data_IF_137959891231
#
_entry.id   IF_137959891231
#
_cell.length_a   1.000
_cell.length_b   1.000
_cell.length_c   1.000
_cell.angle_alpha   90.00
_cell.angle_beta   90.00
_cell.angle_gamma   90.00
#
_symmetry.space_group_name_H-M   'P 1'
#
loop_
_entity.id
_entity.type
_entity.pdbx_description
1 polymer ?
#
# COMPACT_ATOMS: atom_id res chain seq x y z
N UNK A 1 7.20 16.52 11.53
CA UNK A 1 5.69 16.13 11.99
C UNK A 1 4.99 17.16 12.68
N UNK A 2 5.29 17.28 13.33
CA UNK A 2 4.23 18.56 14.37
C UNK A 2 3.79 19.49 14.14
N UNK A 3 4.78 20.04 13.27
CA UNK A 3 3.80 21.35 13.06
C UNK A 3 3.04 21.36 11.62
N UNK A 4 3.86 20.21 10.54
CA UNK A 4 2.44 19.79 9.67
C UNK A 4 1.30 19.49 10.15
N UNK A 5 1.19 18.41 11.01
CA UNK A 5 -0.09 18.17 11.57
C UNK A 5 -1.02 19.76 11.65
N UNK A 6 -0.10 20.08 12.37
CA UNK A 6 -1.34 21.41 12.91
C UNK A 6 -1.46 22.47 12.28
N UNK A 7 -0.92 22.33 10.94
CA UNK A 7 -0.95 23.34 9.47
C UNK A 7 -2.17 22.79 8.93
N UNK A 8 -2.20 21.28 8.53
CA UNK A 8 -3.17 20.59 8.15
C UNK A 8 -4.12 20.53 8.88
N UNK A 9 -4.61 20.45 10.13
CA UNK A 9 -5.16 20.32 10.96
C UNK A 9 -6.00 21.76 10.92
N UNK A 10 -5.38 23.17 10.61
CA UNK A 10 -6.33 24.08 10.37
C UNK A 10 -6.33 23.97 9.03
N UNK A 11 -6.10 23.94 8.23
CA UNK A 11 -6.46 23.67 6.63
C UNK A 11 -7.87 22.87 6.95
N UNK A 12 -8.26 21.73 7.21
CA UNK A 12 -9.25 21.38 7.78
C UNK A 12 -10.09 21.50 8.11
N UNK A 13 -9.86 23.13 9.05
CA UNK A 13 -11.39 23.70 9.51
C UNK A 13 -12.16 24.71 8.19
N UNK A 14 -10.97 24.90 7.20
CA UNK A 14 -11.04 26.20 6.35
C UNK A 14 -11.83 25.17 4.40
N UNK A 15 -11.13 23.84 4.52
CA UNK A 15 -11.83 22.98 3.93
C UNK A 15 -12.40 21.27 3.89
N UNK A 16 -14.05 21.28 3.46
CA UNK A 16 -14.85 20.72 3.60
C UNK A 16 -14.43 19.02 3.61
N UNK A 17 -13.66 19.07 2.13
CA UNK A 17 -12.89 17.61 1.75
C UNK A 17 -12.11 17.22 2.64
N UNK A 18 -11.04 17.92 3.05
CA UNK A 18 -9.69 17.66 4.21
C UNK A 18 -10.71 17.48 5.61
N UNK A 19 -11.23 17.93 5.62
CA UNK A 19 -12.57 17.84 7.67
C UNK A 19 -12.34 16.41 7.04
N UNK A 20 -13.51 15.95 6.60
CA UNK A 20 -14.22 14.68 6.19
C UNK A 20 -13.57 14.15 6.03
N UNK A 21 -12.50 14.15 5.10
CA UNK A 21 -11.25 12.84 5.27
C UNK A 21 -10.11 12.95 6.17
N UNK A 22 -10.00 14.13 7.24
CA UNK A 22 -9.25 13.69 8.52
C UNK A 22 -10.42 13.36 9.25
N UNK A 23 -11.56 13.33 9.51
CA UNK A 23 -12.69 12.27 10.43
C UNK A 23 -12.99 10.82 10.59
N UNK A 24 -12.47 10.98 8.83
CA UNK A 24 -13.04 9.36 8.52
C UNK A 24 -11.57 8.66 9.11
N UNK A 25 -10.08 9.26 8.84
CA UNK A 25 -9.09 8.62 8.78
C UNK A 25 -8.86 8.33 10.80
N UNK A 26 -9.40 9.68 11.95
CA UNK A 26 -9.61 9.37 12.75
C UNK A 26 -10.48 8.82 13.40
N UNK A 27 -11.60 8.31 12.61
CA UNK A 27 -12.52 6.88 13.05
C UNK A 27 -11.98 5.71 12.84
N UNK A 28 -11.48 5.50 11.79
CA UNK A 28 -10.61 4.16 10.95
C UNK A 28 -9.33 3.87 12.38
N UNK A 29 -8.59 5.03 12.21
CA UNK A 29 -7.42 4.99 13.96
C UNK A 29 -8.14 4.41 14.83
N UNK A 30 -9.05 5.22 15.21
CA UNK A 30 -10.08 4.88 16.83
C UNK A 30 -10.54 3.40 16.73
N UNK A 31 -10.72 2.88 15.35
CA UNK A 31 -11.09 1.35 15.52
C UNK A 31 -9.96 0.60 15.26
N UNK A 32 -8.56 0.92 14.80
CA UNK A 32 -7.88 -0.06 14.88
C UNK A 32 -6.87 -0.06 16.44
N UNK A 33 -7.32 1.44 17.15
CA UNK A 33 -6.74 0.86 18.71
C UNK A 33 -7.89 0.04 19.33
N UNK A 34 -9.12 0.59 19.23
CA UNK A 34 -10.50 0.11 20.23
C UNK A 34 -11.29 -0.63 19.54
N UNK A 35 -10.92 -1.06 18.36
CA UNK A 35 -11.68 -2.10 18.04
C UNK A 35 -12.11 -3.34 18.53
N UNK A 36 -13.15 -4.07 19.66
CA UNK A 36 -13.10 -5.58 19.15
C UNK A 36 -13.30 -6.01 17.86
N UNK A 37 -12.75 -7.30 17.65
CA UNK A 37 -12.91 -7.93 16.39
C UNK A 37 -13.69 -7.57 15.34
N UNK A 38 -14.02 -7.04 15.27
CA UNK A 38 -15.22 -6.15 14.34
C UNK A 38 -14.38 -5.37 13.02
N UNK A 39 -14.05 -5.88 11.95
CA UNK A 39 -13.79 -5.42 10.87
C UNK A 39 -13.81 -4.30 10.36
N UNK A 40 -15.64 -4.54 10.50
CA UNK A 40 -16.61 -3.42 9.84
C UNK A 40 -16.27 -1.89 10.00
N UNK A 41 -16.71 -1.13 9.05
CA UNK A 41 -16.44 0.23 9.47
C UNK A 41 -18.06 0.84 9.97
N UNK A 42 -18.02 1.60 10.56
CA UNK A 42 -18.92 2.46 11.27
C UNK A 42 -19.66 3.78 10.44
N UNK A 43 -21.10 3.60 10.92
CA UNK A 43 -22.02 4.66 10.06
C UNK A 43 -21.27 5.81 9.63
N UNK A 44 -20.58 6.65 10.87
CA UNK A 44 -19.95 7.76 11.00
C UNK A 44 -18.75 7.42 10.41
N UNK A 45 -17.85 6.65 10.00
CA UNK A 45 -16.78 6.46 9.42
C UNK A 45 -17.14 6.35 7.15
N UNK A 46 -18.16 5.58 7.56
CA UNK A 46 -18.69 5.79 6.15
C UNK A 46 -19.20 7.13 5.55
N UNK A 47 -19.82 7.28 6.10
CA UNK A 47 -20.78 9.23 6.37
C UNK A 47 -19.18 9.87 5.23
N UNK A 48 -18.44 10.20 6.66
CA UNK A 48 -17.06 10.64 6.28
C UNK A 48 -16.50 10.80 5.31
N UNK A 49 -16.21 9.43 4.72
CA UNK A 49 -15.41 9.21 3.69
C UNK A 49 -16.07 9.37 2.60
N UNK A 50 -17.37 8.98 2.25
CA UNK A 50 -18.52 9.46 1.29
C UNK A 50 -18.31 11.20 0.27
N UNK A 51 -18.61 11.92 2.19
CA UNK A 51 -18.44 13.49 1.90
C UNK A 51 -17.26 13.40 1.10
N UNK A 52 -16.08 13.10 1.96
CA UNK A 52 -15.07 13.78 1.24
C UNK A 52 -14.52 13.28 0.13
N UNK A 53 -15.05 12.21 -0.26
CA UNK A 53 -14.85 11.78 -2.18
C UNK A 53 -15.80 12.55 -2.75
N UNK A 54 -16.86 12.77 -2.55
CA UNK A 54 -17.78 13.20 -3.41
C UNK A 54 -17.38 14.98 -3.41
N UNK A 55 -17.06 15.42 -2.56
CA UNK A 55 -16.37 16.85 -1.82
C UNK A 55 -15.22 17.37 -2.90
N UNK A 56 -13.97 16.04 -2.62
CA UNK A 56 -13.12 16.04 -3.59
C UNK A 56 -13.20 15.85 -4.89
N UNK A 57 -13.99 15.10 -5.38
CA UNK A 57 -14.28 15.33 -6.85
C UNK A 57 -15.17 16.87 -7.84
N UNK A 58 -15.66 17.02 -7.03
CA UNK A 58 -16.50 18.22 -7.57
C UNK A 58 -15.08 19.13 -7.30
N UNK A 59 -14.74 19.27 -6.44
CA UNK A 59 -12.96 20.11 -6.35
C UNK A 59 -12.56 20.05 -7.57
N UNK A 60 -11.94 18.89 -7.33
CA UNK A 60 -11.00 18.54 -9.18
C UNK A 60 -11.72 19.06 -10.71
N UNK A 61 -13.07 19.31 -10.52
CA UNK A 61 -13.79 19.63 -11.59
C UNK A 61 -13.57 21.08 -12.06
N UNK A 62 -12.64 21.90 -11.04
CA UNK A 62 -12.57 23.42 -10.89
C UNK A 62 -11.23 23.35 -11.33
N UNK A 63 -10.62 24.70 -11.98
CA UNK A 63 -9.35 25.02 -11.84
C UNK A 63 -8.71 25.24 -10.43
N UNK A 64 -7.56 24.59 -10.54
CA UNK A 64 -6.38 24.30 -9.29
C UNK A 64 -5.85 25.26 -8.80
N UNK A 65 -5.98 26.35 -8.23
CA UNK A 65 -5.11 27.11 -7.53
C UNK A 65 -4.19 26.77 -6.55
N UNK A 66 -3.21 27.55 -6.01
CA UNK A 66 -2.15 27.40 -5.27
C UNK A 66 -2.46 27.01 -4.04
N UNK A 67 -3.37 27.55 -3.34
CA UNK A 67 -4.46 27.39 -1.72
C UNK A 67 -4.79 26.21 -1.81
N UNK A 68 -5.60 25.42 -3.10
CA UNK A 68 -5.68 24.42 -3.29
C UNK A 68 -5.55 22.80 -3.13
N UNK A 69 -3.65 23.10 -3.26
CA UNK A 69 -2.57 22.34 -3.96
C UNK A 69 -2.47 21.39 -2.91
N UNK A 70 -2.25 21.92 -1.04
CA UNK A 70 -2.47 21.05 -0.27
C UNK A 70 -3.37 20.18 0.66
N UNK A 71 -4.46 20.95 0.30
CA UNK A 71 -5.74 20.33 0.64
C UNK A 71 -6.03 19.21 -0.05
N UNK A 72 -6.09 19.18 -1.08
CA UNK A 72 -5.96 18.03 -2.15
C UNK A 72 -5.03 16.93 -2.16
N UNK A 73 -3.90 17.62 -1.92
CA UNK A 73 -2.75 16.20 -1.69
C UNK A 73 -2.90 15.32 -0.46
N UNK A 74 -3.27 16.47 1.09
CA UNK A 74 -3.80 16.03 1.94
C UNK A 74 -5.05 14.72 1.89
N UNK A 75 -6.14 15.47 1.24
CA UNK A 75 -7.26 14.55 1.05
C UNK A 75 -6.95 13.03 0.09
N UNK A 76 -6.38 13.67 -0.75
CA UNK A 76 -5.78 12.16 -1.74
C UNK A 76 -5.08 11.01 -0.81
N UNK A 77 -4.20 11.34 -0.18
CA UNK A 77 -3.40 10.62 0.95
C UNK A 77 -4.06 10.10 2.02
N UNK A 78 -5.30 10.50 2.87
CA UNK A 78 -6.15 10.45 3.38
C UNK A 78 -7.23 9.39 2.98
N UNK A 79 -7.27 9.61 1.52
CA UNK A 79 -8.20 8.54 1.02
C UNK A 79 -7.66 7.15 -0.11
N UNK A 80 -6.06 7.10 0.32
CA UNK A 80 -5.17 6.44 -0.06
C UNK A 80 -5.22 5.52 1.57
N UNK A 81 -5.11 5.94 2.45
CA UNK A 81 -4.86 5.33 4.14
C UNK A 81 -6.22 4.71 4.08
N UNK A 82 -7.69 5.54 3.80
CA UNK A 82 -8.72 4.75 4.49
C UNK A 82 -8.86 3.49 3.60
N UNK A 83 -8.56 3.52 1.66
CA UNK A 83 -8.95 2.33 1.49
C UNK A 83 -8.25 1.33 1.50
N UNK A 84 -6.88 1.59 2.16
CA UNK A 84 -6.39 -0.09 2.74
C UNK A 84 -6.43 0.23 3.48
N UNK A 85 -6.97 0.72 4.58
CA UNK A 85 -7.48 0.62 5.49
C UNK A 85 -8.67 -0.24 6.19
N UNK A 86 -9.39 -0.57 4.70
CA UNK A 86 -10.76 -0.70 4.67
C UNK A 86 -11.00 -2.38 3.96
N UNK A 87 -11.43 -3.28 4.85
CA UNK A 87 -11.22 -4.42 4.08
C UNK A 87 -12.83 -4.86 4.91
N UNK A 88 -13.97 -5.17 4.04
CA UNK A 88 -14.91 -5.68 4.57
C UNK A 88 -15.14 -7.06 4.98
N UNK A 89 -13.88 -7.80 5.03
CA UNK A 89 -13.53 -9.47 5.41
C UNK A 89 -13.31 -8.86 6.86
N UNK A 90 -13.77 -9.90 7.70
CA UNK A 90 -13.17 -9.79 8.89
C UNK A 90 -13.04 -11.62 8.87
N UNK A 91 -12.75 -12.51 8.05
CA UNK A 91 -11.75 -14.07 8.49
C UNK A 91 -10.86 -13.96 7.44
N UNK A 92 -9.84 -14.13 6.81
CA UNK A 92 -9.16 -14.83 6.19
C UNK A 92 -10.05 -15.60 4.48
N UNK A 93 -10.98 -16.33 5.21
CA UNK A 93 -11.53 -16.99 4.05
C UNK A 93 -12.85 -16.19 3.19
N UNK A 94 -12.98 -15.22 3.93
CA UNK A 94 -13.84 -13.99 3.45
C UNK A 94 -12.96 -13.07 2.61
N UNK A 95 -11.45 -12.81 2.57
CA UNK A 95 -10.24 -12.05 2.14
C UNK A 95 -10.16 -12.32 0.68
N UNK A 96 -9.73 -11.33 0.31
CA UNK A 96 -9.11 -11.58 -1.34
C UNK A 96 -7.66 -12.00 -0.66
N UNK A 97 -6.86 -13.16 -1.31
CA UNK A 97 -7.03 -13.91 -2.61
C UNK A 97 -8.29 -15.23 -2.11
N UNK A 98 -8.70 -15.66 -1.17
CA UNK A 98 -9.81 -16.95 -1.15
C UNK A 98 -11.13 -16.10 -1.63
N UNK A 99 -11.60 -15.18 -1.67
CA UNK A 99 -13.20 -14.92 -1.77
C UNK A 99 -13.03 -15.19 -3.42
N UNK A 100 -14.42 -15.71 -3.85
CA UNK A 100 -14.51 -15.43 -5.56
C UNK A 100 -14.26 -13.63 -5.65
N UNK A 101 -14.02 -14.11 -6.97
CA UNK A 101 -13.56 -12.43 -7.82
C UNK A 101 -14.13 -11.26 -7.64
N UNK A 102 -13.97 -10.31 -7.07
CA UNK A 102 -15.04 -9.10 -6.93
C UNK A 102 -14.17 -8.03 -7.98
N UNK A 103 -15.33 -6.93 -8.40
CA UNK A 103 -14.58 -6.00 -9.06
C UNK A 103 -13.51 -4.57 -7.81
N UNK A 104 -13.58 -5.01 -7.00
CA UNK A 104 -12.90 -4.08 -5.77
C UNK A 104 -11.62 -4.64 -5.53
N UNK A 105 -11.18 -5.85 -6.12
CA UNK A 105 -10.11 -6.98 -5.30
C UNK A 105 -9.01 -5.83 -5.10
N UNK A 106 -8.35 -5.22 -6.12
CA UNK A 106 -7.43 -4.31 -5.49
C UNK A 106 -7.55 -2.39 -6.13
N UNK A 107 -8.77 -2.39 -5.52
CA UNK A 107 -9.15 -0.87 -5.75
C UNK A 107 -8.14 -0.04 -4.99
N UNK A 108 -7.46 -0.59 -3.70
CA UNK A 108 -6.41 0.52 -3.23
C UNK A 108 -4.90 0.85 -3.81
N UNK A 109 -5.00 -0.18 -5.11
CA UNK A 109 -3.83 0.18 -6.09
C UNK A 109 -4.29 0.95 -7.06
N UNK A 110 -5.61 0.87 -7.49
CA UNK A 110 -6.35 2.12 -8.31
C UNK A 110 -6.17 3.18 -7.53
N UNK A 111 -6.44 3.46 -6.62
CA UNK A 111 -6.79 4.87 -5.66
C UNK A 111 -5.49 5.29 -5.16
N UNK A 112 -4.34 4.45 -4.79
CA UNK A 112 -2.58 5.13 -4.91
C UNK A 112 -2.37 5.49 -6.04
N UNK A 113 -2.55 4.67 -7.55
CA UNK A 113 -2.21 5.32 -8.93
C UNK A 113 -3.07 6.48 -8.92
N UNK A 114 -4.34 6.87 -8.84
CA UNK A 114 -5.27 8.08 -8.64
C UNK A 114 -4.62 9.27 -8.14
N UNK A 115 -3.70 9.13 -6.45
CA UNK A 115 -3.39 9.98 -5.66
C UNK A 115 -1.74 10.48 -6.71
N UNK A 116 -1.23 9.61 -7.21
CA UNK A 116 0.00 10.12 -7.45
C UNK A 116 -0.36 10.44 -9.11
N UNK A 117 -0.68 10.44 -10.14
CA UNK A 117 -1.12 11.12 -10.93
C UNK A 117 -1.67 13.30 -10.72
N UNK A 118 -1.68 12.87 -9.62
CA UNK A 118 -2.04 15.00 -8.87
C UNK A 118 -0.79 15.03 -8.54
N UNK A 119 0.57 14.29 -8.45
CA UNK A 119 1.84 14.97 -8.12
C UNK A 119 2.44 16.27 -9.45
N UNK A 120 2.35 15.73 -10.33
CA UNK A 120 2.61 17.41 -11.17
C UNK A 120 2.09 18.28 -10.80
N UNK A 121 0.58 18.55 -10.83
CA UNK A 121 -0.29 19.56 -10.48
C UNK A 121 0.05 20.25 -9.11
N UNK A 122 -0.26 19.46 -7.83
CA UNK A 122 0.14 19.53 -6.91
C UNK A 122 1.33 20.05 -6.54
N UNK A 123 2.48 19.34 -7.07
CA UNK A 123 3.95 19.56 -6.23
C UNK A 123 3.80 19.75 -5.26
N UNK A 124 3.80 18.44 -4.33
CA UNK A 124 4.14 18.21 -3.04
C UNK A 124 5.61 19.37 -2.67
N UNK A 125 6.16 18.62 -3.28
CA UNK A 125 7.76 19.84 -2.78
C UNK A 125 7.94 21.19 -3.59
N UNK A 126 6.40 21.68 -3.86
CA UNK A 126 6.54 23.12 -3.84
C UNK A 126 6.98 24.30 -2.90
N UNK A 127 7.63 25.85 -3.07
CA UNK A 127 8.61 26.08 -1.73
C UNK A 127 7.28 26.17 -0.86
N UNK A 128 6.08 26.23 -1.15
CA UNK A 128 5.19 27.07 -0.21
C UNK A 128 4.67 25.67 0.67
N UNK A 129 4.64 24.76 -0.15
CA UNK A 129 3.38 23.61 0.80
C UNK A 129 4.01 22.81 1.64
N UNK A 130 3.14 22.72 2.01
CA UNK A 130 3.49 21.86 4.00
C UNK A 130 3.65 20.65 3.74
N UNK A 131 3.97 19.78 2.58
CA UNK A 131 4.31 18.85 2.67
C UNK A 131 5.90 18.55 2.06
N UNK A 132 6.30 19.72 2.10
CA UNK A 132 8.00 19.92 1.69
C UNK A 132 8.88 19.14 2.51
N UNK A 133 8.27 18.97 3.67
CA UNK A 133 8.86 18.88 5.09
C UNK A 133 9.80 16.96 4.54
N UNK A 134 8.39 16.48 3.78
CA UNK A 134 8.51 15.28 3.26
C UNK A 134 9.43 14.70 2.18
N UNK A 135 10.46 15.58 1.58
CA UNK A 135 11.09 15.99 0.63
C UNK A 135 12.05 14.54 1.01
N UNK A 136 12.67 13.93 1.70
CA UNK A 136 13.25 13.08 1.97
C UNK A 136 12.81 11.63 1.57
N UNK A 137 11.34 11.44 2.28
CA UNK A 137 10.46 10.95 1.78
C UNK A 137 9.98 10.42 0.63
N UNK A 138 9.92 11.32 0.15
CA UNK A 138 9.20 11.75 -1.33
C UNK A 138 10.67 11.15 -2.34
N UNK A 139 12.26 11.53 -1.84
CA UNK A 139 12.65 11.14 -2.81
C UNK A 139 13.30 9.48 -2.80
N UNK A 140 13.04 9.06 -1.32
CA UNK A 140 12.73 7.22 -1.35
C UNK A 140 11.88 6.72 -2.25
N UNK A 141 10.57 7.46 -1.95
CA UNK A 141 10.07 6.79 -2.84
C UNK A 141 10.10 6.65 -4.22
N UNK A 142 10.60 7.73 -4.55
CA UNK A 142 11.14 7.56 -6.16
C UNK A 142 12.21 7.10 -6.62
N UNK A 143 13.31 6.74 -5.77
CA UNK A 143 14.63 5.96 -5.55
C UNK A 143 14.67 4.82 -6.72
N UNK A 144 15.32 5.17 -7.56
CA UNK A 144 15.81 4.42 -9.07
C UNK A 144 15.45 2.81 -8.12
N UNK A 145 14.51 1.91 -9.27
CA UNK A 145 15.08 0.41 -8.93
C UNK A 145 16.56 -0.43 -9.92
N UNK A 146 17.16 -0.94 -9.63
CA UNK A 146 18.05 -1.55 -10.32
C UNK A 146 17.42 -1.67 -12.42
N UNK A 147 17.92 -1.71 -12.83
CA UNK A 147 18.11 -1.65 -14.42
C UNK A 147 18.14 -3.47 -14.85
N UNK A 148 18.69 -4.11 -14.30
CA UNK A 148 19.08 -5.35 -14.95
C UNK A 148 20.10 -6.23 -13.70
N UNK A 149 19.69 -6.99 -13.45
CA UNK A 149 20.26 -8.56 -12.51
C UNK A 149 19.55 -8.70 -11.24
N UNK A 150 20.54 -9.18 -10.26
CA UNK A 150 19.73 -9.77 -8.75
C UNK A 150 20.63 -8.90 -7.50
N UNK A 151 21.72 -8.23 -8.08
CA UNK A 151 22.42 -7.55 -7.07
C UNK A 151 21.69 -7.16 -5.74
N UNK A 152 22.63 -7.53 -4.79
CA UNK A 152 21.38 -7.63 -3.61
C UNK A 152 20.23 -8.02 -2.68
N UNK A 153 19.89 -9.06 -3.89
CA UNK A 153 18.03 -9.91 -3.86
C UNK A 153 19.06 -11.15 -2.88
N UNK A 154 17.98 -11.94 -1.95
CA UNK A 154 18.79 -12.66 -1.26
C UNK A 154 18.23 -14.22 -2.28
N UNK A 155 19.18 -14.86 -2.78
CA UNK A 155 19.22 -15.73 -3.23
C UNK A 155 17.51 -16.74 -3.82
N UNK A 156 17.03 -16.87 -2.66
CA UNK A 156 15.82 -17.85 -2.26
C UNK A 156 14.78 -16.90 -3.20
N UNK A 157 14.69 -15.56 -2.96
CA UNK A 157 14.12 -14.67 -3.55
C UNK A 157 13.85 -14.49 -4.69
N UNK A 158 15.31 -14.40 -5.58
CA UNK A 158 15.94 -14.43 -6.63
C UNK A 158 15.26 -15.79 -7.66
N UNK A 159 15.23 -17.18 -6.80
CA UNK A 159 15.15 -17.74 -7.11
C UNK A 159 13.62 -18.64 -7.43
N UNK A 160 12.72 -17.85 -6.65
CA UNK A 160 11.00 -18.24 -6.58
C UNK A 160 10.85 -17.30 -7.54
N UNK A 161 11.13 -15.99 -8.10
CA UNK A 161 10.99 -15.39 -9.15
C UNK A 161 11.72 -15.26 -10.57
N UNK A 162 12.14 -16.36 -10.36
CA UNK A 162 12.49 -16.78 -11.62
C UNK A 162 13.67 -16.12 -12.26
N UNK A 163 14.51 -14.87 -11.55
CA UNK A 163 15.36 -13.83 -11.56
C UNK A 163 16.94 -14.95 -11.84
N UNK A 164 17.38 -14.06 -12.88
CA UNK A 164 18.48 -14.42 -13.24
C UNK A 164 19.44 -13.18 -13.23
N UNK A 165 20.99 -13.01 -13.72
CA UNK A 165 21.53 -11.70 -13.74
C UNK A 165 21.41 -10.75 -15.07
N UNK A 166 20.71 -11.57 -15.75
CA UNK A 166 20.27 -10.95 -17.25
C UNK A 166 18.96 -10.66 -17.41
N UNK A 167 18.48 -11.15 -15.98
CA UNK A 167 16.63 -10.66 -16.17
C UNK A 167 16.33 -8.59 -15.87
N UNK A 168 15.62 -8.30 -16.37
CA UNK A 168 15.20 -6.77 -16.80
C UNK A 168 13.67 -6.92 -16.26
N UNK A 169 13.03 -5.55 -15.99
CA UNK A 169 12.01 -5.17 -16.05
C UNK A 169 11.22 -5.78 -16.98
N UNK A 170 11.71 -6.00 -18.63
CA UNK A 170 11.01 -6.49 -19.62
C UNK A 170 10.87 -7.87 -19.81
N UNK A 171 11.93 -8.53 -19.34
CA UNK A 171 12.21 -10.09 -19.32
C UNK A 171 11.38 -10.56 -18.16
N UNK A 172 11.72 -10.14 -17.25
CA UNK A 172 10.57 -10.89 -15.81
C UNK A 172 9.68 -9.78 -15.36
N UNK A 173 8.42 -10.14 -15.32
CA UNK A 173 7.64 -9.31 -14.70
C UNK A 173 7.40 -9.18 -12.89
N UNK A 174 7.95 -10.04 -12.29
CA UNK A 174 8.25 -9.85 -11.10
C UNK A 174 9.65 -8.84 -10.47
N UNK A 175 10.53 -8.22 -11.44
CA UNK A 175 11.71 -7.72 -11.17
C UNK A 175 11.48 -6.81 -10.71
N UNK A 176 10.76 -6.00 -10.78
CA UNK A 176 10.79 -4.25 -9.84
C UNK A 176 10.31 -4.62 -8.82
N UNK A 177 8.93 -5.58 -8.26
CA UNK A 177 8.55 -6.06 -7.14
C UNK A 177 9.12 -6.85 -6.35
N UNK A 178 10.05 -7.75 -6.85
CA UNK A 178 11.17 -8.46 -6.18
C UNK A 178 12.44 -7.61 -5.70
N UNK A 179 12.73 -6.87 -6.54
CA UNK A 179 13.62 -5.87 -5.87
C UNK A 179 13.08 -4.61 -4.65
N UNK A 180 11.77 -4.26 -4.76
CA UNK A 180 11.40 -3.77 -3.74
C UNK A 180 11.45 -4.24 -2.14
N UNK A 181 10.47 -5.98 -2.51
CA UNK A 181 10.76 -6.37 -1.37
C UNK A 181 11.93 -6.41 -0.92
N UNK A 182 12.87 -6.73 -1.74
CA UNK A 182 14.47 -6.89 -0.88
C UNK A 182 15.00 -6.12 -0.24
N UNK A 183 14.69 -4.83 -1.06
CA UNK A 183 14.91 -3.83 0.01
C UNK A 183 14.81 -3.42 1.71
N UNK A 184 13.47 -3.98 1.79
CA UNK A 184 12.84 -3.86 2.62
C UNK A 184 13.08 -5.65 4.04
N UNK A 185 13.05 -6.78 3.44
CA UNK A 185 12.99 -7.67 3.62
C UNK A 185 14.25 -7.76 4.90
N UNK A 186 15.33 -7.21 5.14
CA UNK A 186 16.64 -7.16 5.75
C UNK A 186 16.29 -6.58 6.93
N UNK A 187 15.01 -5.13 7.02
CA UNK A 187 14.93 -4.42 7.62
C UNK A 187 14.06 -4.96 8.85
N UNK A 188 14.80 -4.14 10.14
CA UNK A 188 13.91 -4.48 11.32
C UNK A 188 12.21 -4.04 10.64
N UNK A 189 11.47 -4.97 10.89
CA UNK A 189 9.79 -3.95 10.63
C UNK A 189 9.71 -3.15 11.23
N UNK A 190 10.01 -2.75 12.35
CA UNK A 190 9.53 -0.96 12.92
C UNK A 190 10.30 0.20 12.43
N UNK A 191 11.80 -0.38 10.95
CA UNK A 191 12.42 0.36 10.55
C UNK A 191 11.73 0.70 9.29
N UNK A 192 10.63 0.12 8.96
CA UNK A 192 10.11 0.33 7.60
C UNK A 192 9.36 0.87 6.86
N UNK A 193 9.86 2.56 6.52
CA UNK A 193 9.24 3.72 6.30
C UNK A 193 8.02 3.63 5.42
N UNK A 194 7.14 4.89 5.52
CA UNK A 194 6.37 5.19 4.25
C UNK A 194 7.30 4.79 2.72
N UNK A 195 8.43 5.92 2.36
CA UNK A 195 9.04 5.59 1.20
C UNK A 195 9.51 4.44 0.76
N UNK A 196 9.67 3.56 1.11
CA UNK A 196 10.25 2.02 1.09
C UNK A 196 9.09 1.45 0.42
N UNK A 197 8.04 1.62 1.67
CA UNK A 197 6.52 0.88 1.05
C UNK A 197 6.05 1.34 -0.06
N UNK A 198 5.97 2.81 -0.50
CA UNK A 198 5.70 2.74 -1.88
C UNK A 198 6.42 2.59 -3.00
N UNK A 199 8.20 2.47 -2.57
CA UNK A 199 8.77 1.46 -3.91
C UNK A 199 7.55 0.04 -4.65
N UNK A 200 7.44 -0.58 -3.90
CA UNK A 200 6.55 -1.96 -4.29
C UNK A 200 5.60 -1.46 -4.51
N UNK A 201 4.66 -0.18 -3.98
CA UNK A 201 3.69 0.07 -4.75
C UNK A 201 3.35 0.69 -5.98
N UNK A 202 4.45 1.26 -6.26
CA UNK A 202 5.34 1.86 -7.52
C UNK A 202 4.92 0.36 -8.69
N UNK A 203 5.36 -0.58 -8.21
CA UNK A 203 5.56 -1.25 -9.16
C UNK A 203 4.79 -2.17 -9.45
N UNK A 204 3.39 -2.54 -8.58
CA UNK A 204 1.92 -2.79 -9.16
C UNK A 204 1.33 -1.97 -10.68
N UNK A 205 1.91 -2.50 -11.78
CA UNK A 205 1.42 -1.99 -12.76
C UNK A 205 1.91 -2.74 -14.26
N UNK A 206 0.87 -2.84 -14.71
CA UNK A 206 1.41 -3.51 -16.27
C UNK A 206 1.39 -5.26 -16.14
N UNK A 207 2.29 -6.23 -16.51
CA UNK A 207 2.09 -7.97 -16.27
C UNK A 207 2.44 -7.81 -14.87
N UNK A 208 3.00 -7.26 -13.90
CA UNK A 208 3.04 -7.73 -12.32
C UNK A 208 1.76 -7.58 -11.89
N UNK A 209 0.60 -6.06 -12.10
CA UNK A 209 -0.43 -6.39 -11.73
C UNK A 209 -1.62 -6.88 -12.11
N UNK A 210 -1.25 -7.58 -13.83
CA UNK A 210 -2.16 -8.41 -14.00
C UNK A 210 -1.99 -9.94 -13.45
N UNK A 211 -0.08 -10.50 -13.30
CA UNK A 211 -0.44 -11.46 -11.80
C UNK A 211 -1.47 -11.48 -11.17
N UNK A 212 -1.24 -10.31 -10.31
CA UNK A 212 -1.88 -10.26 -9.19
C UNK A 212 -3.20 -10.47 -8.82
N UNK A 213 -4.07 -9.80 -9.85
CA UNK A 213 -5.61 -10.00 -10.52
C UNK A 213 -5.80 -11.16 -10.75
N UNK A 214 -4.99 -12.40 -11.23
CA UNK A 214 -5.36 -13.40 -11.71
C UNK A 214 -4.62 -14.52 -10.69
N UNK A 215 -4.16 -14.24 -9.37
CA UNK A 215 -3.85 -14.74 -8.31
C UNK A 215 -2.70 -15.41 -8.46
N UNK A 216 -1.91 -15.16 -9.25
CA UNK A 216 -0.53 -15.64 -9.60
C UNK A 216 0.34 -16.18 -8.14
N UNK A 217 0.80 -17.06 -7.95
CA UNK A 217 1.60 -17.47 -6.92
C UNK A 217 3.18 -16.71 -6.29
N UNK A 218 3.19 -16.10 -7.03
CA UNK A 218 4.67 -15.60 -7.07
C UNK A 218 4.65 -13.67 -6.84
N UNK A 219 3.02 -13.68 -7.58
CA UNK A 219 2.85 -12.22 -7.27
C UNK A 219 1.93 -12.20 -5.52
N UNK A 220 1.69 -13.17 -5.76
CA UNK A 220 0.64 -12.93 -4.28
C UNK A 220 2.21 -13.01 -3.06
N UNK A 221 2.63 -14.19 -3.12
CA UNK A 221 3.83 -13.95 -2.90
C UNK A 221 4.80 -13.04 -2.37
N UNK A 222 5.15 -12.21 -3.42
CA UNK A 222 5.86 -10.91 -2.96
C UNK A 222 4.72 -10.00 -2.11
N UNK A 223 3.25 -9.84 -2.21
CA UNK A 223 2.28 -8.97 -1.82
C UNK A 223 2.61 -9.39 -0.62
N UNK A 224 2.30 -10.83 -0.12
CA UNK A 224 2.35 -11.24 1.57
C UNK A 224 4.18 -10.44 2.58
N UNK A 225 4.84 -10.79 1.43
CA UNK A 225 6.39 -10.91 2.10
C UNK A 225 6.24 -8.89 2.23
N UNK A 226 5.93 -8.39 1.53
CA UNK A 226 5.53 -7.13 1.49
C UNK A 226 4.63 -6.60 2.63
N UNK A 227 3.51 -6.86 2.75
CA UNK A 227 2.29 -6.72 3.89
C UNK A 227 3.01 -7.08 5.00
N UNK A 228 3.64 -8.48 5.52
CA UNK A 228 4.45 -8.77 6.76
C UNK A 228 5.87 -7.60 6.97
N UNK A 229 6.51 -7.02 6.22
CA UNK A 229 7.27 -6.05 6.91
C UNK A 229 6.49 -4.74 7.14
N UNK A 230 5.76 -4.53 5.97
CA UNK A 230 5.36 -2.90 6.46
C UNK A 230 3.96 -2.96 7.45
N UNK A 231 3.45 -4.15 7.60
CA UNK A 231 2.47 -3.53 8.59
C UNK A 231 2.92 -4.13 10.12
N UNK A 232 3.96 -3.99 10.17
CA UNK A 232 4.89 -4.09 11.64
C UNK A 232 4.97 -2.97 12.24
N UNK A 233 4.97 -1.68 11.40
CA UNK A 233 5.22 -0.15 11.76
C UNK A 233 4.34 0.76 10.83
N UNK A 234 3.09 0.17 9.95
CA UNK A 234 2.55 1.03 9.52
C UNK A 234 1.02 0.62 9.60
N UNK A 235 0.08 1.37 10.60
CA UNK A 235 -0.96 0.59 11.03
C UNK A 235 -2.09 0.34 9.89
N UNK A 236 -2.00 1.19 9.21
CA UNK A 236 -3.54 1.84 7.94
C UNK A 236 -3.29 -0.04 7.11
N UNK A 237 -1.28 -0.14 7.16
CA UNK A 237 -1.24 -1.49 6.08
C UNK A 237 -1.72 -2.81 7.27
N UNK A 238 -1.86 -2.87 8.46
CA UNK A 238 -1.84 -3.99 9.57
C UNK A 238 -2.89 -4.29 9.16
N UNK A 239 -4.24 -3.31 9.18
CA UNK A 239 -5.74 -3.67 9.18
C UNK A 239 -6.04 -4.78 7.68
N UNK A 240 -5.62 -4.15 6.78
CA UNK A 240 -5.96 -5.23 5.81
C UNK A 240 -4.54 -6.48 5.84
N UNK A 241 -3.30 -5.93 6.06
CA UNK A 241 -2.42 -7.49 6.38
C UNK A 241 -3.32 -8.61 7.22
N UNK A 242 -4.05 -8.34 8.41
CA UNK A 242 -4.47 -9.08 9.30
C UNK A 242 -4.77 -9.92 8.84
N UNK A 243 -5.90 -9.84 7.55
CA UNK A 243 -6.83 -10.53 6.80
C UNK A 243 -6.40 -11.05 5.35
N UNK A 244 -5.53 -10.31 4.81
CA UNK A 244 -4.83 -10.93 3.70
C UNK A 244 -3.51 -11.43 3.61
N UNK A 245 -2.80 -11.27 4.66
CA UNK A 245 -1.91 -12.52 5.05
C UNK A 245 -2.04 -14.03 5.08
N UNK A 246 -2.88 -13.87 5.88
CA UNK A 246 -3.22 -15.20 6.20
C UNK A 246 -4.15 -15.85 5.11
N UNK A 247 -4.87 -15.12 4.27
CA UNK A 247 -5.68 -15.87 2.84
C UNK A 247 -4.87 -16.00 2.14
N UNK A 248 -3.85 -15.04 1.74
CA UNK A 248 -2.73 -15.54 0.50
C UNK A 248 -2.04 -16.81 1.18
N UNK A 249 -1.95 -17.11 2.20
CA UNK A 249 -1.25 -18.25 2.79
C UNK A 249 -1.92 -19.35 2.71
N UNK A 250 -3.22 -19.31 2.87
CA UNK A 250 -4.38 -20.41 2.78
C UNK A 250 -4.43 -20.47 1.75
N UNK A 251 -4.60 -19.37 0.57
CA UNK A 251 -4.50 -19.86 -1.06
C UNK A 251 -3.26 -20.57 -1.52
N UNK A 252 -2.48 -20.11 -0.86
CA UNK A 252 -1.10 -20.55 -1.51
C UNK A 252 -0.76 -22.04 -1.11
N UNK A 253 -1.36 -22.26 -0.20
CA UNK A 253 -1.35 -23.79 0.39
C UNK A 253 -2.42 -24.76 0.20
N UNK A 254 -3.34 -24.34 -0.79
CA UNK A 254 -4.74 -24.75 -1.39
C UNK A 254 -4.51 -25.24 -2.33
N UNK A 255 -4.51 -24.42 -3.36
CA UNK A 255 -4.15 -24.10 -4.57
C UNK A 255 -2.55 -24.22 -5.41
N UNK A 256 -1.39 -24.50 -4.46
CA UNK A 256 -0.25 -24.18 -5.02
C UNK A 256 0.49 -25.56 -4.43
N UNK A 257 0.07 -26.91 -4.06
CA UNK A 257 0.99 -27.49 -2.79
C UNK A 257 2.09 -28.26 -3.19
N UNK A 258 2.22 -28.65 -4.86
CA UNK A 258 3.57 -29.17 -5.02
C UNK A 258 4.84 -27.80 -5.19
N UNK A 259 4.72 -26.71 -4.76
CA UNK A 259 5.59 -25.65 -4.83
C UNK A 259 6.28 -25.52 -3.50
N UNK A 260 7.13 -25.81 -2.80
CA UNK A 260 8.20 -26.16 -2.01
C UNK A 260 8.67 -24.93 -1.96
N UNK A 261 8.92 -24.28 -3.03
CA UNK A 261 9.70 -22.87 -3.11
C UNK A 261 9.58 -21.99 -2.30
N UNK A 262 8.20 -21.81 -2.86
CA UNK A 262 7.00 -21.24 -2.41
C UNK A 262 6.41 -21.00 -0.83
N UNK A 263 6.43 -22.54 -0.50
CA UNK A 263 6.33 -22.98 1.00
C UNK A 263 7.22 -22.60 2.10
N UNK A 264 8.66 -22.24 1.18
CA UNK A 264 9.67 -21.97 2.31
C UNK A 264 9.51 -20.98 2.97
N UNK A 265 8.93 -19.73 2.21
CA UNK A 265 8.59 -18.35 2.70
C UNK A 265 7.35 -18.24 4.05
N UNK A 266 6.44 -19.60 3.42
CA UNK A 266 5.16 -19.17 4.08
C UNK A 266 4.93 -19.86 5.74
N UNK A 267 4.15 -19.35 6.73
CA UNK A 267 4.57 -19.99 8.21
C UNK A 267 4.65 -21.34 8.01
N UNK A 268 5.97 -21.93 9.37
CA UNK A 268 5.92 -23.01 9.26
C UNK A 268 7.55 -23.69 8.05
N UNK A 269 7.39 -22.92 6.85
CA UNK A 269 8.75 -23.03 5.98
C UNK A 269 10.20 -22.29 5.94
N UNK A 270 10.93 -23.55 5.35
CA UNK A 270 12.55 -23.25 6.13
C UNK A 270 12.91 -21.89 6.75
N UNK A 271 12.43 -20.71 5.38
CA UNK A 271 12.76 -19.62 5.84
C UNK A 271 11.77 -18.18 6.33
N UNK A 272 11.14 -18.91 6.91
CA UNK A 272 9.39 -18.23 7.08
C UNK A 272 9.71 -17.29 8.55
N UNK A 273 10.93 -17.08 9.33
CA UNK A 273 11.40 -16.59 10.37
C UNK A 273 11.99 -15.97 10.35
N UNK A 274 12.86 -16.15 8.89
CA UNK A 274 14.30 -15.35 8.59
C UNK A 274 13.97 -13.87 8.74
N UNK A 275 12.65 -13.31 8.10
CA UNK A 275 12.18 -11.79 7.52
C UNK A 275 11.31 -11.57 8.74
N UNK A 276 11.16 -11.91 9.82
CA UNK A 276 10.13 -11.67 11.38
C UNK A 276 10.79 -9.96 11.66
#
# INVERSE_FOLDING_TARGET
MKEVNCRLLKLAFTCPFLMHASLAVALTYDRHLNGSLGCRRTVEECYHWSQSTVLLNKRLREPIEDKDKDPIWGTAAALVILIFSSTDSCTPEQAWPLKSSGSSDLDWVRMSKGKMSLWNIVNPLRPDSLFRVMAATFAQMQAPLPERGIDSMPRALAAVCGLKDSSTAETNPYFHAAHAVSQILDLPGSEVGTGQTQLFMRSIHGPFEDLLRKRDPVALLLLYLWYRKTSCSIWWIELRARVECPAICLYLRLYHKEDDALYSFLPGGAISDRWK
#
